data_IF_492179309925
#
_entry.id   IF_492179309925
#
_cell.length_a   1.000
_cell.length_b   1.000
_cell.length_c   1.000
_cell.angle_alpha   90.00
_cell.angle_beta   90.00
_cell.angle_gamma   90.00
#
_symmetry.space_group_name_H-M   'P 1'
#
loop_
_entity.id
_entity.type
_entity.pdbx_description
1 polymer ?
#
# COMPACT_ATOMS: atom_id res chain seq x y z
N UNK A 1 -17.96 -12.34 -37.45
CA UNK A 1 -17.33 -13.07 -36.09
C UNK A 1 -17.18 -12.44 -35.12
N UNK A 2 -17.78 -12.14 -33.95
CA UNK A 2 -17.26 -11.12 -33.20
C UNK A 2 -17.31 -12.38 -31.69
N UNK A 3 -15.84 -12.25 -32.07
CA UNK A 3 -15.35 -13.30 -30.44
C UNK A 3 -14.92 -12.36 -29.52
N UNK A 4 -16.37 -12.08 -28.88
CA UNK A 4 -16.41 -12.01 -27.15
C UNK A 4 -15.16 -10.65 -26.78
N UNK A 5 -15.83 -9.96 -25.82
CA UNK A 5 -14.81 -9.12 -24.83
C UNK A 5 -14.61 -9.73 -23.98
N UNK A 6 -13.46 -10.51 -24.05
CA UNK A 6 -13.10 -11.54 -22.84
C UNK A 6 -12.80 -10.77 -21.59
N UNK A 7 -13.63 -10.88 -20.43
CA UNK A 7 -13.15 -10.50 -19.87
C UNK A 7 -11.61 -10.22 -19.09
N UNK A 8 -10.92 -9.08 -19.33
CA UNK A 8 -9.11 -8.91 -19.53
C UNK A 8 -8.80 -9.30 -18.28
N UNK A 9 -9.71 -9.67 -16.63
CA UNK A 9 -9.33 -9.80 -15.73
C UNK A 9 -8.72 -11.71 -15.44
N UNK A 10 -9.13 -12.24 -16.76
CA UNK A 10 -8.25 -12.94 -16.79
C UNK A 10 -7.49 -14.01 -17.77
N UNK A 11 -5.87 -14.76 -16.79
CA UNK A 11 -5.16 -14.74 -17.55
C UNK A 11 -4.96 -15.89 -18.14
N UNK A 12 -4.90 -15.93 -19.54
CA UNK A 12 -4.94 -17.50 -20.64
C UNK A 12 -4.04 -18.18 -20.14
N UNK A 13 -3.94 -18.91 -19.43
CA UNK A 13 -2.77 -20.24 -19.13
C UNK A 13 -2.46 -21.05 -20.83
N UNK A 14 -3.23 -21.03 -21.82
CA UNK A 14 -3.23 -22.04 -22.71
C UNK A 14 -2.37 -20.78 -24.02
N UNK A 15 -2.54 -19.93 -23.78
CA UNK A 15 -1.98 -18.77 -24.58
C UNK A 15 -0.61 -19.14 -24.76
N UNK A 16 -0.01 -18.86 -26.04
CA UNK A 16 1.51 -19.16 -26.52
C UNK A 16 2.18 -17.86 -25.26
N UNK A 17 1.25 -16.76 -25.02
CA UNK A 17 2.05 -15.40 -24.41
C UNK A 17 2.37 -15.64 -23.04
N UNK A 18 3.57 -15.21 -22.42
CA UNK A 18 4.00 -15.61 -20.91
C UNK A 18 3.10 -14.98 -20.08
N UNK A 19 2.57 -15.69 -18.83
CA UNK A 19 1.76 -15.35 -17.73
C UNK A 19 2.29 -13.89 -17.32
N UNK A 20 3.79 -13.37 -17.23
CA UNK A 20 4.29 -12.04 -16.57
C UNK A 20 3.86 -11.07 -17.57
N UNK A 21 3.92 -11.31 -19.40
CA UNK A 21 3.25 -10.45 -20.11
C UNK A 21 1.87 -10.23 -19.91
N UNK A 22 0.72 -11.18 -19.81
CA UNK A 22 -0.49 -10.90 -19.49
C UNK A 22 -0.86 -9.94 -18.30
N UNK A 23 -0.13 -10.53 -17.15
CA UNK A 23 -0.29 -9.59 -16.23
C UNK A 23 0.41 -7.80 -16.17
N UNK A 24 1.30 -8.02 -17.35
CA UNK A 24 2.14 -6.43 -17.24
C UNK A 24 1.11 -6.04 -18.03
N UNK A 25 0.42 -6.59 -19.44
CA UNK A 25 -0.60 -6.03 -19.93
C UNK A 25 -2.25 -5.80 -19.20
N UNK A 26 -2.30 -6.70 -18.01
CA UNK A 26 -3.64 -6.09 -17.17
C UNK A 26 -3.28 -4.79 -16.32
N UNK A 27 -1.95 -4.68 -15.72
CA UNK A 27 -1.34 -3.34 -15.41
C UNK A 27 -1.25 -2.25 -16.05
N UNK A 28 -1.11 -2.56 -17.13
CA UNK A 28 -0.66 -1.29 -18.32
C UNK A 28 -2.08 -0.68 -18.81
N UNK A 29 -3.63 -1.90 -18.58
CA UNK A 29 -4.67 -1.04 -19.05
C UNK A 29 -5.39 -0.49 -17.81
N UNK A 30 -5.16 -1.03 -16.83
CA UNK A 30 -4.88 0.02 -15.74
C UNK A 30 -4.82 1.16 -15.17
N UNK A 31 -3.66 1.39 -16.01
CA UNK A 31 -2.96 2.77 -16.24
C UNK A 31 -3.70 3.48 -17.04
N UNK A 32 -4.15 3.25 -18.15
CA UNK A 32 -4.44 3.45 -19.54
C UNK A 32 -5.81 4.11 -19.19
N UNK A 33 -6.41 3.13 -18.54
CA UNK A 33 -7.76 4.08 -18.11
C UNK A 33 -8.08 4.68 -16.51
N UNK A 34 -7.00 4.91 -16.29
CA UNK A 34 -6.79 6.06 -14.92
C UNK A 34 -7.18 5.76 -14.12
N UNK A 35 -7.33 4.35 -13.73
CA UNK A 35 -7.98 3.15 -12.15
C UNK A 35 -6.69 3.38 -11.27
N UNK A 36 -5.44 2.88 -12.15
CA UNK A 36 -4.16 3.60 -11.42
C UNK A 36 -3.09 4.78 -12.24
N UNK A 37 -3.35 6.10 -10.54
CA UNK A 37 -2.75 7.14 -11.69
C UNK A 37 -1.76 7.51 -10.95
N UNK A 38 -0.75 8.35 -11.97
CA UNK A 38 0.67 8.35 -11.71
C UNK A 38 0.75 8.70 -10.10
N UNK A 39 1.81 8.57 -9.60
CA UNK A 39 1.79 8.30 -8.02
C UNK A 39 1.23 7.78 -7.37
N UNK A 40 -0.05 6.60 -7.61
CA UNK A 40 0.03 5.60 -7.34
C UNK A 40 0.88 4.00 -7.73
N UNK A 41 0.35 3.42 -6.44
CA UNK A 41 1.05 2.28 -6.28
C UNK A 41 0.81 1.27 -7.27
N UNK A 42 1.41 0.56 -7.86
CA UNK A 42 1.32 -1.00 -8.17
C UNK A 42 0.69 -1.66 -7.53
N UNK A 43 0.14 -2.81 -7.72
CA UNK A 43 -0.02 -3.87 -6.37
C UNK A 43 1.18 -4.58 -6.46
N UNK A 44 1.45 -5.11 -5.24
CA UNK A 44 2.75 -5.56 -4.88
C UNK A 44 2.83 -7.36 -5.29
N UNK A 45 4.08 -7.52 -5.65
CA UNK A 45 4.56 -9.13 -5.94
C UNK A 45 3.67 -9.97 -5.27
N UNK A 46 2.92 -9.79 -4.15
CA UNK A 46 2.19 -10.66 -3.15
C UNK A 46 1.01 -10.79 -3.62
N UNK A 47 0.43 -9.15 -3.86
CA UNK A 47 -1.01 -9.21 -4.27
C UNK A 47 -0.77 -10.04 -5.28
N UNK A 48 -0.40 -9.52 -6.54
CA UNK A 48 -0.10 -10.07 -8.40
C UNK A 48 -0.55 -11.72 -7.82
N UNK A 49 0.72 -12.22 -6.73
CA UNK A 49 0.69 -13.57 -6.95
C UNK A 49 -0.64 -14.26 -6.34
N UNK A 50 -1.20 -13.33 -5.40
CA UNK A 50 -2.57 -13.99 -5.09
C UNK A 50 -3.89 -13.92 -5.66
N UNK A 51 -4.02 -12.64 -6.33
CA UNK A 51 -5.08 -12.48 -7.31
C UNK A 51 -5.06 -13.05 -8.64
N UNK A 52 -3.80 -13.17 -9.14
CA UNK A 52 -4.06 -14.07 -10.52
C UNK A 52 -2.96 -15.44 -10.36
N UNK A 53 -3.14 -15.65 -9.16
CA UNK A 53 -2.25 -17.65 -8.78
C UNK A 53 -1.33 -17.90 -9.51
N UNK A 54 -0.23 -16.50 -9.55
CA UNK A 54 1.22 -16.72 -10.39
C UNK A 54 2.17 -17.14 -9.03
N UNK A 55 3.19 -17.60 -9.79
CA UNK A 55 4.41 -17.58 -8.85
C UNK A 55 5.00 -15.77 -8.82
N UNK A 56 5.89 -15.96 -7.25
CA UNK A 56 6.01 -14.32 -6.84
C UNK A 56 7.25 -13.84 -7.94
N UNK A 57 8.01 -14.85 -8.66
CA UNK A 57 8.57 -14.29 -9.72
C UNK A 57 8.72 -14.01 -11.04
N UNK A 58 7.00 -14.59 -11.37
CA UNK A 58 6.26 -14.29 -12.53
C UNK A 58 5.88 -13.08 -11.93
N UNK A 59 5.02 -12.46 -11.29
CA UNK A 59 4.66 -11.25 -10.64
C UNK A 59 5.97 -10.30 -10.79
N UNK A 60 7.13 -10.72 -9.80
CA UNK A 60 8.19 -9.82 -10.41
C UNK A 60 9.09 -9.16 -11.87
N UNK A 61 8.57 -10.25 -12.64
CA UNK A 61 9.21 -10.30 -14.31
C UNK A 61 7.96 -9.49 -15.06
N UNK A 62 6.17 -9.15 -14.20
CA UNK A 62 5.46 -8.11 -15.18
C UNK A 62 5.75 -7.19 -14.74
N UNK A 63 6.00 -6.95 -13.35
CA UNK A 63 6.41 -5.20 -12.74
C UNK A 63 8.18 -5.10 -13.55
N UNK A 64 9.10 -5.69 -13.47
CA UNK A 64 10.25 -5.28 -14.35
C UNK A 64 9.66 -5.06 -15.80
N UNK A 65 8.94 -5.86 -16.37
CA UNK A 65 8.32 -4.79 -17.62
C UNK A 65 7.75 -3.79 -17.82
N UNK A 66 6.89 -3.76 -16.76
CA UNK A 66 6.74 -2.66 -16.72
C UNK A 66 7.65 -0.98 -16.41
N UNK A 67 8.71 -1.76 -15.69
CA UNK A 67 9.81 -0.96 -15.27
C UNK A 67 10.74 -0.36 -16.61
N UNK A 68 10.76 -1.38 -17.12
CA UNK A 68 11.54 -1.54 -18.52
C UNK A 68 10.77 -0.52 -19.87
N UNK A 69 9.52 -0.31 -19.61
CA UNK A 69 8.90 0.70 -20.45
C UNK A 69 8.89 1.74 -19.48
N UNK A 70 9.30 1.92 -18.79
CA UNK A 70 9.62 3.61 -18.24
C UNK A 70 8.31 4.12 -17.53
N UNK A 71 6.55 2.82 -17.53
CA UNK A 71 5.74 3.21 -16.79
C UNK A 71 5.65 3.26 -15.43
N UNK A 72 6.60 2.56 -14.66
CA UNK A 72 6.47 2.51 -13.27
C UNK A 72 7.92 2.81 -12.54
N UNK A 73 8.29 3.06 -11.74
CA UNK A 73 9.54 3.12 -10.80
C UNK A 73 9.55 2.37 -9.87
N UNK A 74 10.16 1.85 -8.70
CA UNK A 74 10.34 1.36 -7.58
C UNK A 74 11.23 1.90 -6.61
N UNK A 75 10.86 2.29 -5.19
CA UNK A 75 11.54 2.49 -4.16
C UNK A 75 11.62 1.01 -2.98
N UNK A 76 12.52 1.24 -2.97
CA UNK A 76 13.56 -0.12 -2.09
C UNK A 76 12.25 0.25 -0.59
N UNK A 77 11.79 -1.26 -0.26
CA UNK A 77 11.18 -0.99 1.07
C UNK A 77 9.60 -0.58 1.10
N UNK A 78 9.17 0.55 -0.34
CA UNK A 78 8.03 1.05 -0.34
C UNK A 78 7.29 0.98 -1.10
N UNK A 79 7.79 -0.26 -2.73
CA UNK A 79 6.81 -0.24 -3.18
C UNK A 79 7.24 0.15 -4.80
N UNK A 80 6.25 -0.60 -5.82
CA UNK A 80 6.14 0.36 -7.06
C UNK A 80 4.95 1.01 -7.41
N UNK A 81 5.82 2.26 -7.96
CA UNK A 81 4.67 3.70 -8.25
C UNK A 81 4.60 3.64 -9.71
N UNK A 82 3.29 4.39 -10.09
CA UNK A 82 3.03 4.28 -11.68
C UNK A 82 4.06 6.03 -11.69
N UNK A 83 4.49 5.56 -12.32
CA UNK A 83 5.04 7.08 -13.31
C UNK A 83 6.42 6.84 -13.46
N UNK A 84 7.15 7.92 -13.83
CA UNK A 84 9.28 8.17 -13.56
C UNK A 84 9.51 7.95 -12.27
N UNK A 85 10.73 8.07 -11.86
CA UNK A 85 11.17 8.42 -10.27
C UNK A 85 10.97 9.81 -10.44
N UNK A 86 10.37 10.52 -9.37
CA UNK A 86 10.51 11.84 -8.91
C UNK A 86 8.95 12.01 -8.93
N UNK A 87 7.95 11.25 -9.63
CA UNK A 87 6.66 11.44 -9.72
C UNK A 87 5.65 11.09 -8.10
N UNK A 88 5.09 12.53 -7.91
CA UNK A 88 4.94 12.86 -6.63
C UNK A 88 3.94 11.84 -6.37
N UNK A 89 3.77 11.36 -4.80
CA UNK A 89 2.52 10.77 -4.18
C UNK A 89 1.62 11.01 -4.48
N UNK A 90 0.45 10.13 -5.26
CA UNK A 90 -0.56 10.00 -5.03
C UNK A 90 -1.62 10.82 -4.08
N UNK A 91 -2.47 11.48 -4.19
CA UNK A 91 -2.71 12.39 -3.15
C UNK A 91 -4.12 11.49 -2.70
N UNK A 92 -4.71 10.89 -3.25
CA UNK A 92 -5.77 10.04 -2.76
C UNK A 92 -5.20 8.87 -1.61
N UNK A 93 -4.06 8.14 -1.96
CA UNK A 93 -3.81 7.10 -0.96
C UNK A 93 -3.35 8.05 0.20
N UNK A 94 -2.82 9.52 0.41
CA UNK A 94 -2.12 10.13 1.26
C UNK A 94 -3.82 10.58 2.23
N UNK A 95 -4.56 10.79 1.81
CA UNK A 95 -5.92 11.17 2.46
C UNK A 95 -6.42 9.97 2.82
N UNK A 96 -6.45 8.34 1.95
CA UNK A 96 -6.42 7.52 3.03
C UNK A 96 -5.51 6.81 3.90
N UNK A 97 -4.01 7.29 4.00
CA UNK A 97 -3.92 6.40 5.41
C UNK A 97 -3.39 7.63 6.33
N UNK A 98 -4.01 9.19 6.28
CA UNK A 98 -4.53 10.18 7.24
C UNK A 98 -5.48 9.81 8.04
N UNK A 99 -6.73 9.22 7.24
CA UNK A 99 -7.94 8.31 7.73
C UNK A 99 -7.41 7.46 8.43
N UNK A 100 -6.78 6.32 8.10
CA UNK A 100 -6.46 5.31 9.49
C UNK A 100 -5.68 6.02 10.51
N UNK A 101 -4.49 7.08 10.33
CA UNK A 101 -3.57 7.30 11.29
C UNK A 101 -4.39 7.85 12.53
N UNK A 102 -5.48 8.94 11.77
CA UNK A 102 -6.51 10.05 12.50
C UNK A 102 -7.21 9.20 13.45
N UNK A 103 -7.90 7.98 13.08
CA UNK A 103 -8.91 6.76 14.02
C UNK A 103 -7.92 6.43 15.06
N UNK A 104 -6.60 5.73 14.46
CA UNK A 104 -5.35 5.14 15.46
C UNK A 104 -5.04 6.39 16.78
N UNK A 105 -5.15 7.38 16.29
CA UNK A 105 -5.38 8.45 17.63
C UNK A 105 -6.20 8.60 18.20
N UNK A 106 -7.52 8.71 17.49
CA UNK A 106 -8.78 8.76 18.17
C UNK A 106 -8.73 7.54 18.96
N UNK A 107 -8.36 6.55 18.85
CA UNK A 107 -8.62 5.54 19.47
C UNK A 107 -7.27 5.26 20.37
N UNK A 108 -6.22 5.93 20.65
CA UNK A 108 -5.15 5.81 21.72
C UNK A 108 -5.85 6.93 22.80
N UNK A 109 -6.02 8.36 22.16
CA UNK A 109 -6.62 9.44 23.16
C UNK A 109 -7.89 9.03 23.92
N UNK A 110 -9.15 7.80 23.28
CA UNK A 110 -10.03 7.79 24.03
C UNK A 110 -9.76 6.86 24.80
N UNK A 111 -8.73 6.08 24.74
CA UNK A 111 -8.46 4.78 25.93
C UNK A 111 -9.00 3.35 25.26
N UNK A 112 -8.97 3.50 24.03
CA UNK A 112 -9.16 1.99 23.39
C UNK A 112 -8.30 1.70 23.40
N UNK A 113 -6.93 2.22 23.06
CA UNK A 113 -5.54 1.42 23.14
C UNK A 113 -4.62 1.89 24.03
N UNK A 114 -4.42 1.65 25.07
CA UNK A 114 -3.89 1.98 25.85
C UNK A 114 -2.54 2.05 26.02
N UNK A 115 -1.64 3.08 26.59
CA UNK A 115 -0.12 3.10 26.62
C UNK A 115 0.34 1.84 26.95
N UNK A 116 1.83 1.68 26.34
CA UNK A 116 2.61 0.36 25.76
C UNK A 116 1.92 -0.60 25.34
N UNK A 117 0.32 -1.02 25.19
CA UNK A 117 -0.02 -1.74 24.14
C UNK A 117 0.09 -1.74 23.01
N UNK A 118 0.15 -3.16 22.59
CA UNK A 118 0.63 -3.06 21.05
C UNK A 118 -1.17 -2.51 19.88
N UNK A 119 -0.81 -1.68 19.26
CA UNK A 119 -1.58 -1.39 18.14
C UNK A 119 -1.80 -2.69 17.51
N UNK A 120 -3.68 -2.77 16.43
CA UNK A 120 -3.57 -4.09 15.62
C UNK A 120 -2.24 -4.07 14.58
N UNK A 121 -1.63 -5.44 14.53
CA UNK A 121 -0.80 -5.57 12.97
C UNK A 121 -0.89 -5.31 12.05
N UNK A 122 -0.20 -5.03 10.82
CA UNK A 122 -0.27 -4.80 9.57
C UNK A 122 -1.53 -5.08 8.87
N UNK A 123 -1.84 -6.44 8.90
CA UNK A 123 -2.89 -7.59 8.15
C UNK A 123 -4.12 -7.24 8.86
N UNK A 124 -4.24 -6.88 10.23
CA UNK A 124 -5.67 -6.71 10.87
C UNK A 124 -6.09 -4.82 10.33
N UNK A 125 -5.16 -4.17 10.75
CA UNK A 125 -5.75 -2.82 9.88
C UNK A 125 -5.32 -2.99 8.35
N UNK A 126 -5.37 -3.54 7.38
CA UNK A 126 -5.04 -3.85 6.08
C UNK A 126 -7.32 -4.15 6.03
N UNK A 127 -7.33 -5.39 6.62
CA UNK A 127 -8.48 -5.78 6.99
C UNK A 127 -9.52 -5.07 7.45
N UNK A 128 -9.44 -4.25 8.53
CA UNK A 128 -10.49 -3.36 9.36
C UNK A 128 -10.80 -1.83 8.35
N UNK A 129 -9.91 -1.72 7.73
CA UNK A 129 -9.81 -0.28 7.26
C UNK A 129 -10.13 -0.57 5.10
N UNK A 130 -10.11 -1.75 5.21
CA UNK A 130 -10.33 -2.25 3.94
C UNK A 130 -9.34 -1.36 2.92
N UNK A 131 -8.09 -0.98 3.73
CA UNK A 131 -6.84 -0.65 2.84
C UNK A 131 -5.60 -1.31 2.18
N UNK A 132 -4.50 -1.06 1.26
CA UNK A 132 -3.40 -1.65 0.52
C UNK A 132 -2.81 -1.73 2.31
N UNK A 133 -1.86 -2.78 2.52
CA UNK A 133 -1.04 -3.02 3.41
C UNK A 133 0.16 -1.73 3.36
N UNK A 134 0.58 -1.17 2.06
CA UNK A 134 1.70 0.58 1.91
C UNK A 134 0.43 1.50 2.66
N UNK A 135 -0.89 1.62 2.58
CA UNK A 135 -1.64 2.44 2.98
C UNK A 135 -1.30 2.34 4.83
N UNK A 136 -1.67 1.47 4.90
CA UNK A 136 -1.21 0.61 6.36
C UNK A 136 0.03 0.95 7.03
N UNK A 137 1.38 0.62 6.25
CA UNK A 137 2.60 1.49 6.48
C UNK A 137 2.53 2.85 6.35
N UNK A 138 2.26 3.18 5.65
CA UNK A 138 2.34 4.98 6.02
C UNK A 138 1.24 5.30 7.03
N UNK A 139 0.41 4.87 7.73
CA UNK A 139 -0.31 5.07 8.47
C UNK A 139 0.64 4.93 9.89
N UNK A 140 1.57 3.87 9.49
CA UNK A 140 2.25 3.64 10.67
C UNK A 140 3.37 4.38 10.67
N UNK A 141 4.22 4.65 9.41
CA UNK A 141 5.14 5.39 9.79
C UNK A 141 5.09 7.02 9.99
N UNK A 142 3.61 7.38 9.90
CA UNK A 142 3.34 9.15 10.43
C UNK A 142 3.18 8.78 12.05
N UNK A 143 2.15 7.53 11.97
CA UNK A 143 1.82 7.60 14.12
C UNK A 143 3.80 7.61 14.74
N UNK A 144 4.44 6.82 13.93
CA UNK A 144 5.74 6.55 14.57
C UNK A 144 6.62 8.15 14.45
N UNK A 145 6.43 8.61 13.51
CA UNK A 145 7.37 9.42 13.20
C UNK A 145 6.39 11.06 14.24
N UNK A 146 5.14 11.00 13.90
CA UNK A 146 4.57 11.90 15.00
C UNK A 146 4.70 11.72 16.49
N UNK A 147 5.80 10.64 17.00
CA UNK A 147 5.73 9.96 18.63
C UNK A 147 4.46 9.28 19.07
N UNK A 148 3.37 8.80 18.14
CA UNK A 148 2.57 8.09 19.42
C UNK A 148 2.78 6.54 19.11
N UNK A 149 3.43 6.29 18.51
CA UNK A 149 3.84 4.30 18.65
C UNK A 149 5.31 4.44 17.96
N UNK A 150 5.75 3.25 18.66
CA UNK A 150 7.30 2.82 18.33
C UNK A 150 7.29 1.33 18.60
N UNK A 151 8.20 0.99 17.23
CA UNK A 151 7.63 -0.47 16.61
C UNK A 151 8.89 -0.89 17.40
N UNK A 152 9.03 -2.23 18.03
CA UNK A 152 9.67 -3.31 18.84
C UNK A 152 10.34 -4.23 17.81
N UNK A 153 11.80 -4.46 17.46
CA UNK A 153 12.15 -5.20 16.81
C UNK A 153 11.70 -6.80 16.92
N UNK A 154 10.73 -7.23 16.35
CA UNK A 154 10.28 -8.67 16.71
C UNK A 154 8.97 -8.73 17.31
N UNK A 155 8.65 -7.64 17.98
CA UNK A 155 7.98 -7.42 19.18
C UNK A 155 6.25 -6.87 18.59
N UNK A 156 6.75 -6.05 17.52
CA UNK A 156 5.03 -5.43 16.94
C UNK A 156 5.26 -3.86 16.94
N UNK A 157 4.30 -3.05 16.91
CA UNK A 157 4.12 -1.44 17.47
C UNK A 157 3.44 -1.27 18.74
N UNK A 158 3.48 -0.33 19.54
CA UNK A 158 3.30 0.15 20.78
C UNK A 158 2.79 1.58 20.91
N UNK A 159 1.89 1.73 21.55
CA UNK A 159 1.57 3.02 22.02
C UNK A 159 2.46 3.49 23.13
N UNK A 160 3.48 4.14 22.56
CA UNK A 160 3.99 5.18 23.82
C UNK A 160 3.54 5.54 25.07
N UNK A 161 4.32 5.89 25.90
CA UNK A 161 4.05 6.43 27.15
C UNK A 161 3.51 7.28 27.14
N UNK A 162 2.02 7.68 28.08
CA UNK A 162 1.02 8.75 28.01
C UNK A 162 1.88 10.42 28.11
N UNK A 163 3.05 10.37 28.90
CA UNK A 163 4.01 11.54 29.29
C UNK A 163 4.32 11.72 27.74
N UNK A 164 5.12 10.79 27.13
CA UNK A 164 5.63 11.14 25.82
C UNK A 164 4.70 11.75 24.78
N UNK A 165 3.43 11.43 25.02
CA UNK A 165 2.76 11.63 23.87
C UNK A 165 2.66 13.21 23.04
N UNK A 166 2.29 13.15 21.59
CA UNK A 166 2.68 14.43 20.88
C UNK A 166 2.12 15.89 21.08
N UNK A 167 0.57 15.45 22.05
CA UNK A 167 0.04 16.60 22.50
C UNK A 167 0.83 17.38 23.85
N UNK A 168 1.30 16.39 24.68
CA UNK A 168 2.07 16.97 26.03
C UNK A 168 3.42 18.04 25.44
N UNK A 169 3.86 17.70 24.19
CA UNK A 169 5.00 18.13 23.56
C UNK A 169 4.70 19.37 22.68
N UNK A 170 3.48 20.00 22.88
CA UNK A 170 2.90 21.62 22.35
C UNK A 170 3.25 21.12 20.76
N UNK A 171 2.62 19.67 20.48
CA UNK A 171 2.52 19.55 18.52
C UNK A 171 1.95 18.36 17.98
N UNK A 172 0.66 19.30 17.84
CA UNK A 172 -0.63 18.21 17.17
C UNK A 172 -1.42 18.88 16.06
N UNK A 173 -1.09 19.08 15.08
CA UNK A 173 -2.60 19.38 14.52
C UNK A 173 -2.42 17.59 12.97
N UNK A 174 -3.42 16.30 13.87
CA UNK A 174 -4.02 15.67 12.83
C UNK A 174 -4.15 16.03 11.39
N UNK A 175 -3.34 16.59 10.22
CA UNK A 175 -4.14 17.16 8.99
C UNK A 175 -5.03 17.86 9.07
N UNK A 176 -4.44 19.31 8.50
CA UNK A 176 -5.41 20.71 8.33
C UNK A 176 -5.30 20.74 6.94
#
# INVERSE_FOLDING_TARGET
MDVSAYDRSVLDRESPRSLFEQVADVIRDQIVRGELRAGDLVPSEATLQRTHRISRTTARRAIGVLRSQGLVHTITAEGTYVGPPGTPRSSRRLFKYQRVAADIVARIMGGEIPPREAIPGENSLMRQYGVARETVRHALAYLRESGWVVTVAYGGTYVVDREEWPINKGSYFPFR
#
